data_IF_472604142789
#
_entry.id   IF_472604142789
#
_cell.length_a   1.000
_cell.length_b   1.000
_cell.length_c   1.000
_cell.angle_alpha   90.00
_cell.angle_beta   90.00
_cell.angle_gamma   90.00
#
_symmetry.space_group_name_H-M   'P 1'
#
loop_
_entity.id
_entity.type
_entity.pdbx_description
1 polymer ?
#
# COMPACT_ATOMS: atom_id res chain seq x y z
N UNK A 1 48.72 15.16 33.87
CA UNK A 1 47.84 15.25 32.85
C UNK A 1 48.41 16.15 31.77
N UNK A 2 48.75 15.68 30.57
CA UNK A 2 49.92 16.11 29.48
C UNK A 2 49.71 17.17 29.03
N UNK A 3 50.47 18.36 29.09
CA UNK A 3 50.94 19.32 28.35
C UNK A 3 51.02 19.10 26.76
N UNK A 4 50.87 17.88 26.50
CA UNK A 4 51.38 17.45 25.21
C UNK A 4 49.99 17.80 24.10
N UNK A 5 48.91 17.41 24.91
CA UNK A 5 47.50 17.37 23.88
C UNK A 5 47.28 18.47 23.77
N UNK A 6 47.61 19.69 23.96
CA UNK A 6 47.53 21.21 23.66
C UNK A 6 48.39 21.83 22.51
N UNK A 7 49.37 21.01 22.82
CA UNK A 7 50.05 21.68 21.80
C UNK A 7 49.70 21.44 20.25
N UNK A 8 49.55 20.18 20.04
CA UNK A 8 48.85 19.33 18.77
C UNK A 8 47.54 19.82 18.32
N UNK A 9 46.84 20.53 19.52
CA UNK A 9 45.41 21.23 19.14
C UNK A 9 45.58 22.47 18.85
N UNK A 10 46.79 23.44 18.97
CA UNK A 10 46.81 24.92 18.88
C UNK A 10 47.89 24.18 17.29
N UNK A 11 48.40 23.74 16.98
CA UNK A 11 48.90 23.32 15.78
C UNK A 11 48.13 22.59 14.47
N UNK A 12 46.81 22.31 14.86
CA UNK A 12 45.89 21.97 13.82
C UNK A 12 45.17 23.01 13.78
N UNK A 13 45.17 23.88 14.49
CA UNK A 13 44.06 25.56 14.32
C UNK A 13 45.02 26.40 13.53
N UNK A 14 46.18 26.64 13.61
CA UNK A 14 47.34 27.30 13.04
C UNK A 14 47.72 27.34 11.17
N UNK A 15 47.19 25.66 11.31
CA UNK A 15 47.24 25.67 9.58
C UNK A 15 46.13 25.70 9.08
N UNK A 16 44.50 25.90 9.57
CA UNK A 16 43.45 26.33 8.91
C UNK A 16 43.70 27.69 8.97
N UNK A 17 44.89 28.53 9.50
CA UNK A 17 44.38 30.28 9.75
C UNK A 17 45.81 30.76 8.33
N UNK A 18 46.58 29.75 7.92
CA UNK A 18 47.97 30.12 7.22
C UNK A 18 47.52 30.15 5.78
N UNK A 19 46.66 30.15 5.01
CA UNK A 19 45.57 29.81 3.75
C UNK A 19 45.16 31.48 3.08
N UNK A 20 44.50 32.47 3.97
CA UNK A 20 43.64 33.24 3.70
C UNK A 20 44.43 34.75 4.10
N UNK A 21 45.58 34.84 3.17
CA UNK A 21 46.29 35.93 2.86
C UNK A 21 46.87 35.63 1.66
N UNK A 22 46.90 35.78 0.40
CA UNK A 22 47.55 36.66 -0.92
C UNK A 22 46.44 35.85 -1.66
N UNK A 23 45.99 36.45 -2.52
CA UNK A 23 45.50 36.73 -3.97
C UNK A 23 44.23 38.24 -3.52
N UNK A 24 45.05 39.32 -4.34
CA UNK A 24 44.19 40.33 -4.79
C UNK A 24 43.81 39.67 -6.53
N UNK A 25 42.64 39.45 -6.85
CA UNK A 25 42.08 38.89 -8.45
C UNK A 25 41.31 38.45 -8.16
N UNK A 26 40.64 39.48 -9.51
CA UNK A 26 39.11 39.35 -9.80
C UNK A 26 38.89 38.06 -10.25
N UNK A 27 38.36 36.94 -9.53
CA UNK A 27 37.48 35.66 -9.89
C UNK A 27 36.47 35.04 -8.51
N UNK A 28 35.19 35.68 -8.47
CA UNK A 28 34.93 34.96 -7.08
C UNK A 28 34.58 33.31 -7.71
N UNK A 29 35.26 32.55 -7.73
CA UNK A 29 35.24 31.10 -7.69
C UNK A 29 34.35 30.67 -6.05
N UNK A 30 33.00 30.90 -5.86
CA UNK A 30 32.53 30.55 -5.05
C UNK A 30 32.82 29.32 -4.69
N UNK A 31 33.95 29.11 -3.40
CA UNK A 31 33.59 27.87 -2.76
C UNK A 31 32.27 26.80 -2.36
N UNK A 32 31.98 25.79 -3.38
CA UNK A 32 31.00 24.74 -3.43
C UNK A 32 31.92 24.19 -2.02
N UNK A 33 31.02 24.10 -0.88
CA UNK A 33 31.26 23.72 0.40
C UNK A 33 30.80 22.00 -0.22
N UNK A 34 31.66 21.05 0.12
CA UNK A 34 31.53 19.58 -0.36
C UNK A 34 29.97 19.48 0.17
N UNK A 35 29.24 19.03 -0.38
CA UNK A 35 28.21 18.22 -0.12
C UNK A 35 28.35 17.08 0.40
N UNK A 36 27.89 17.29 1.65
CA UNK A 36 27.80 16.22 2.86
C UNK A 36 26.98 15.32 1.91
N UNK A 37 27.06 13.98 1.14
CA UNK A 37 26.22 13.18 1.23
C UNK A 37 25.70 12.27 2.38
N UNK A 38 25.09 12.85 3.04
CA UNK A 38 24.03 11.66 4.41
C UNK A 38 23.93 10.49 3.73
N UNK A 39 24.37 9.27 4.21
CA UNK A 39 24.13 7.58 4.09
C UNK A 39 22.37 7.95 4.43
N UNK A 40 21.46 7.71 3.40
CA UNK A 40 20.09 7.34 4.10
C UNK A 40 20.09 6.17 4.95
N UNK A 41 19.31 7.07 6.02
CA UNK A 41 18.95 6.01 7.00
C UNK A 41 17.49 5.53 7.05
N UNK A 42 16.98 4.09 7.76
CA UNK A 42 16.15 3.52 7.43
C UNK A 42 15.24 4.02 9.23
N UNK A 43 14.17 4.21 8.21
CA UNK A 43 12.97 4.72 9.39
C UNK A 43 12.05 4.17 9.61
N UNK A 44 11.51 3.39 10.61
CA UNK A 44 10.86 2.63 11.43
C UNK A 44 9.90 2.73 12.35
N UNK A 45 8.91 2.55 12.07
CA UNK A 45 7.63 2.65 12.79
C UNK A 45 7.14 1.98 13.75
N UNK A 46 7.35 2.27 15.20
CA UNK A 46 7.44 1.32 16.37
C UNK A 46 5.90 1.51 17.38
N UNK A 47 5.33 0.76 17.91
CA UNK A 47 4.35 0.90 18.88
C UNK A 47 4.80 0.54 19.92
N UNK A 48 4.68 1.48 21.33
CA UNK A 48 4.37 0.79 22.62
C UNK A 48 3.15 1.12 23.23
N UNK A 49 2.72 0.24 24.12
CA UNK A 49 1.40 0.77 24.25
C UNK A 49 0.33 1.12 23.56
N UNK A 50 -0.25 2.55 23.61
CA UNK A 50 -1.17 3.41 22.96
C UNK A 50 -0.13 4.40 21.75
N UNK A 51 0.92 4.45 22.30
CA UNK A 51 1.86 5.84 21.50
C UNK A 51 3.16 4.67 20.29
N UNK A 52 2.82 5.79 19.21
CA UNK A 52 3.40 5.48 17.86
C UNK A 52 4.83 6.12 17.91
N UNK A 53 5.79 5.64 17.53
CA UNK A 53 7.39 6.13 17.29
C UNK A 53 7.78 5.56 16.22
N UNK A 54 9.44 6.77 15.56
CA UNK A 54 9.84 6.57 14.40
C UNK A 54 11.45 6.58 15.24
N UNK A 55 11.82 5.54 14.83
CA UNK A 55 13.19 5.17 14.75
C UNK A 55 14.22 4.83 13.75
N UNK A 56 15.38 5.42 14.07
CA UNK A 56 16.14 5.60 12.37
C UNK A 56 17.07 4.26 12.91
N UNK A 57 17.31 3.48 11.89
CA UNK A 57 18.97 2.58 11.70
C UNK A 57 19.37 2.77 10.49
N UNK A 58 20.56 2.53 10.62
CA UNK A 58 21.87 2.14 9.22
C UNK A 58 21.66 0.93 8.62
N UNK A 59 21.08 0.38 9.34
CA UNK A 59 20.99 -1.34 8.75
C UNK A 59 19.68 -2.01 9.44
N UNK A 60 19.37 -2.67 8.46
CA UNK A 60 18.21 -3.71 8.87
C UNK A 60 18.89 -5.19 8.93
N UNK A 61 20.05 -5.40 8.53
CA UNK A 61 20.98 -6.45 8.60
C UNK A 61 21.08 -7.54 9.81
N UNK A 62 21.13 -6.99 10.50
CA UNK A 62 21.70 -7.17 12.10
C UNK A 62 21.36 -6.43 12.85
N UNK A 63 21.59 -6.33 14.22
CA UNK A 63 21.53 -5.23 15.18
C UNK A 63 20.34 -5.05 16.26
N UNK A 64 20.20 -4.09 16.94
CA UNK A 64 19.17 -3.95 17.96
C UNK A 64 18.88 -2.42 18.20
N UNK A 65 17.57 -1.88 18.00
CA UNK A 65 17.20 -0.64 18.24
C UNK A 65 16.06 -0.54 19.18
N UNK A 66 15.50 0.68 19.20
CA UNK A 66 15.18 0.82 20.83
C UNK A 66 14.08 2.38 20.95
N UNK A 67 13.40 1.96 20.85
CA UNK A 67 11.85 3.03 21.45
C UNK A 67 12.77 4.50 22.48
N UNK A 68 12.88 3.51 23.25
CA UNK A 68 14.05 3.86 24.41
C UNK A 68 15.33 4.89 24.21
N UNK A 69 15.18 6.12 24.21
CA UNK A 69 16.11 6.69 24.11
C UNK A 69 16.33 7.26 22.81
N UNK A 70 15.81 6.70 21.68
CA UNK A 70 15.88 6.67 19.95
C UNK A 70 14.92 7.18 19.47
N UNK A 71 13.64 7.00 20.24
CA UNK A 71 12.23 7.04 19.38
C UNK A 71 12.00 8.35 19.10
N UNK A 72 11.28 9.00 18.49
CA UNK A 72 10.81 10.05 18.09
C UNK A 72 9.35 9.95 18.37
N UNK A 73 8.55 10.22 19.36
CA UNK A 73 6.82 10.16 19.81
C UNK A 73 6.17 10.66 18.31
N UNK A 74 5.62 9.87 17.42
CA UNK A 74 4.60 10.65 16.65
C UNK A 74 3.31 10.02 16.44
N UNK A 75 2.06 10.57 15.82
CA UNK A 75 0.97 10.65 15.34
C UNK A 75 0.38 8.77 15.48
N UNK A 76 -0.41 8.79 16.65
CA UNK A 76 -0.71 7.08 16.51
C UNK A 76 -1.06 7.01 15.31
N UNK A 77 -0.75 6.02 14.14
CA UNK A 77 -1.06 6.01 12.70
C UNK A 77 -1.41 4.64 12.21
N UNK A 78 -2.77 3.73 11.89
CA UNK A 78 -2.79 2.76 10.92
C UNK A 78 -2.09 2.69 9.78
N UNK A 79 -1.61 3.74 9.10
CA UNK A 79 -1.27 3.61 7.64
C UNK A 79 0.12 3.98 7.06
N UNK A 80 1.41 3.82 6.99
CA UNK A 80 2.85 4.46 7.07
C UNK A 80 2.65 4.32 5.17
N UNK A 81 3.15 5.92 4.52
CA UNK A 81 3.46 6.21 3.35
C UNK A 81 4.36 6.51 2.86
N UNK A 82 5.47 6.39 2.91
CA UNK A 82 6.75 6.71 2.27
C UNK A 82 6.57 7.63 0.78
N UNK A 83 6.88 8.88 0.87
CA UNK A 83 7.05 9.59 -0.47
C UNK A 83 8.42 10.03 -0.47
N UNK A 84 9.02 8.74 -2.00
CA UNK A 84 10.49 8.91 -2.09
C UNK A 84 11.01 8.81 -0.90
N UNK A 85 12.35 9.39 -0.93
CA UNK A 85 13.32 9.18 0.07
C UNK A 85 13.52 10.59 1.18
N UNK A 86 12.21 11.13 1.16
CA UNK A 86 12.32 12.43 1.61
C UNK A 86 11.30 12.20 2.90
N UNK A 87 10.05 12.11 2.63
CA UNK A 87 8.82 12.17 3.62
C UNK A 87 8.63 10.57 3.93
N UNK A 88 7.77 10.68 4.97
CA UNK A 88 6.85 9.32 5.37
C UNK A 88 5.62 9.93 6.15
N UNK A 89 4.81 9.90 5.59
CA UNK A 89 3.27 9.99 6.31
C UNK A 89 3.03 8.73 7.17
N UNK A 90 1.93 9.24 8.29
CA UNK A 90 1.83 8.91 9.39
C UNK A 90 -0.12 8.82 9.15
N UNK A 91 -1.18 8.25 8.68
CA UNK A 91 -2.17 8.33 8.61
C UNK A 91 -2.87 7.51 9.48
N UNK A 92 -4.13 8.09 9.90
CA UNK A 92 -5.20 7.72 10.99
C UNK A 92 -6.24 7.21 10.56
N UNK A 93 -6.49 5.80 10.53
CA UNK A 93 -7.72 4.84 10.44
C UNK A 93 -9.00 5.41 11.35
N UNK A 94 -10.54 6.19 11.35
CA UNK A 94 -10.68 6.88 12.40
C UNK A 94 -11.88 6.14 12.01
N UNK A 95 -12.64 4.78 12.08
CA UNK A 95 -12.93 4.09 11.82
C UNK A 95 -14.32 4.24 11.00
N UNK A 96 -14.13 4.98 10.03
CA UNK A 96 -15.24 5.27 8.95
C UNK A 96 -15.67 6.69 9.42
N UNK A 97 -14.70 7.54 10.11
CA UNK A 97 -15.50 9.06 10.20
C UNK A 97 -13.84 9.90 9.58
N UNK A 98 -13.80 11.01 9.56
CA UNK A 98 -12.20 12.02 8.98
C UNK A 98 -11.66 11.78 9.67
N UNK A 99 -10.27 11.41 8.77
CA UNK A 99 -8.83 10.78 9.90
C UNK A 99 -8.27 12.09 9.49
N UNK A 100 -7.14 11.79 10.16
CA UNK A 100 -5.77 12.91 10.83
C UNK A 100 -4.76 12.51 10.01
N UNK A 101 -3.67 12.95 9.62
CA UNK A 101 -1.98 12.49 9.38
C UNK A 101 -1.26 13.22 9.71
N UNK A 102 0.03 13.18 9.18
CA UNK A 102 1.36 13.91 9.14
C UNK A 102 1.85 13.54 8.69
N UNK A 103 2.95 14.27 8.21
CA UNK A 103 4.15 14.25 7.38
C UNK A 103 5.62 14.00 7.99
N UNK A 104 6.83 13.44 8.16
CA UNK A 104 7.85 13.47 8.50
C UNK A 104 9.35 13.32 7.57
N UNK A 105 9.87 14.29 8.25
CA UNK A 105 11.38 14.11 7.51
C UNK A 105 12.63 13.85 8.60
N UNK A 106 13.72 13.25 7.93
CA UNK A 106 14.97 13.38 8.57
C UNK A 106 15.58 14.84 8.61
N UNK A 107 15.68 15.27 9.89
CA UNK A 107 16.90 16.58 10.30
C UNK A 107 17.78 16.08 9.88
N UNK A 108 18.70 17.23 9.91
CA UNK A 108 20.49 17.08 9.30
C UNK A 108 21.24 16.51 10.50
N UNK A 109 20.67 16.20 11.81
CA UNK A 109 20.58 15.25 12.69
C UNK A 109 20.58 13.70 12.17
N UNK A 110 19.52 13.23 11.61
CA UNK A 110 18.82 11.83 11.26
C UNK A 110 17.45 11.89 12.36
N UNK A 111 17.02 13.01 12.97
CA UNK A 111 16.32 12.94 13.69
C UNK A 111 15.05 12.80 13.13
N UNK A 112 13.68 12.25 13.28
CA UNK A 112 12.39 12.18 12.66
C UNK A 112 11.87 13.18 12.97
N UNK A 113 11.31 14.44 12.12
CA UNK A 113 10.65 15.61 12.59
C UNK A 113 9.17 16.13 11.91
N UNK A 114 8.12 16.48 12.74
CA UNK A 114 7.35 16.86 11.73
C UNK A 114 6.70 17.86 11.09
N UNK A 115 5.89 17.80 9.80
CA UNK A 115 6.87 18.75 8.55
C UNK A 115 5.23 19.12 8.97
N UNK A 116 4.42 18.57 7.93
CA UNK A 116 2.73 19.41 7.92
C UNK A 116 1.76 18.33 8.59
N UNK A 117 0.73 18.69 9.26
CA UNK A 117 -0.59 18.16 10.07
C UNK A 117 -1.20 18.09 8.79
N UNK A 118 -2.75 17.35 8.60
CA UNK A 118 -3.23 17.08 7.84
C UNK A 118 -4.58 16.60 8.16
N UNK A 119 -5.54 16.89 7.58
CA UNK A 119 -6.95 15.91 7.19
C UNK A 119 -7.65 15.73 6.42
N UNK A 120 -8.21 14.52 6.16
CA UNK A 120 -9.04 13.99 5.17
C UNK A 120 -9.98 13.26 5.30
N UNK A 121 -10.99 12.87 4.72
CA UNK A 121 -12.04 12.05 4.78
C UNK A 121 -11.67 10.69 4.96
N UNK A 122 -12.48 10.00 5.53
CA UNK A 122 -12.35 8.27 5.80
C UNK A 122 -11.34 7.40 4.26
N UNK A 123 -10.50 6.73 5.15
CA UNK A 123 -9.72 5.85 3.90
C UNK A 123 -10.04 4.82 4.07
N UNK A 124 -10.03 4.06 2.73
CA UNK A 124 -10.01 3.14 2.13
C UNK A 124 -8.98 2.43 1.54
N UNK A 125 -8.64 3.75 0.63
CA UNK A 125 -7.23 3.33 -0.07
C UNK A 125 -6.25 4.36 0.42
N UNK A 126 -5.06 4.38 -0.28
CA UNK A 126 -4.05 5.08 -0.56
C UNK A 126 -2.76 5.15 -1.62
N UNK A 127 -1.86 5.95 -2.05
CA UNK A 127 -0.75 5.61 -2.45
C UNK A 127 -0.19 7.31 -2.45
N UNK A 128 0.61 7.00 -4.14
CA UNK A 128 1.89 8.43 -4.43
C UNK A 128 1.22 8.70 -5.55
N UNK A 129 1.12 9.95 -5.83
CA UNK A 129 1.07 11.00 -7.03
C UNK A 129 1.72 11.89 -7.05
N UNK A 130 2.56 11.81 -8.05
CA UNK A 130 3.52 13.43 -8.20
C UNK A 130 4.15 13.54 -6.77
N UNK A 131 3.76 15.10 -6.34
CA UNK A 131 4.10 15.49 -5.31
C UNK A 131 3.01 15.32 -4.08
N UNK A 132 1.89 14.46 -4.30
CA UNK A 132 1.15 13.99 -3.52
C UNK A 132 1.63 12.55 -2.78
N UNK A 133 0.66 12.48 -1.38
CA UNK A 133 0.15 11.46 -0.82
C UNK A 133 -1.12 11.27 -1.04
N UNK A 134 -2.24 10.61 -1.90
CA UNK A 134 -3.27 10.57 -1.94
C UNK A 134 -3.79 9.56 -1.00
N UNK A 135 -4.84 9.74 -0.51
CA UNK A 135 -6.15 8.80 0.38
C UNK A 135 -7.34 9.02 -0.34
N UNK A 136 -8.16 7.75 -0.38
CA UNK A 136 -9.25 7.54 -1.31
C UNK A 136 -10.20 6.69 -0.31
N UNK A 137 -11.35 7.31 -0.52
CA UNK A 137 -12.78 6.44 0.08
C UNK A 137 -13.71 6.42 -0.92
N UNK A 138 -15.09 5.92 -0.34
CA UNK A 138 -16.17 6.26 -0.71
C UNK A 138 -17.30 7.13 -0.05
N UNK A 139 -18.29 8.05 -0.26
CA UNK A 139 -19.14 8.70 0.39
C UNK A 139 -20.60 8.71 -0.89
N UNK A 140 -21.60 9.70 -0.29
CA UNK A 140 -22.43 9.74 -0.60
C UNK A 140 -22.46 10.79 -1.96
N UNK A 141 -23.08 11.53 -2.92
CA UNK A 141 -23.25 12.73 -3.43
C UNK A 141 -24.12 13.45 -2.67
N UNK A 142 -23.92 15.20 -2.96
CA UNK A 142 -24.83 15.87 -1.70
C UNK A 142 -25.85 16.15 -2.17
N UNK A 143 -26.13 15.72 -3.54
CA UNK A 143 -27.91 15.86 -4.40
C UNK A 143 -28.61 14.93 -4.37
N UNK A 144 -29.68 14.47 -4.20
CA UNK A 144 -30.04 13.13 -4.31
C UNK A 144 -30.79 13.51 -5.79
N UNK A 145 -30.90 12.11 -6.41
CA UNK A 145 -32.32 12.44 -7.84
C UNK A 145 -33.24 12.46 -7.40
N UNK A 146 -34.43 12.41 -8.18
CA UNK A 146 -35.68 12.65 -8.12
C UNK A 146 -36.83 11.85 -7.09
N UNK A 147 -36.11 10.52 -6.89
CA UNK A 147 -36.49 9.51 -5.91
C UNK A 147 -36.06 9.75 -4.77
N UNK A 148 -35.08 10.54 -4.20
CA UNK A 148 -34.22 10.94 -3.55
C UNK A 148 -33.44 9.69 -3.01
N UNK A 149 -32.72 9.22 -4.10
CA UNK A 149 -31.50 8.26 -3.81
C UNK A 149 -30.15 9.40 -3.96
N UNK A 150 -29.61 8.94 -3.29
CA UNK A 150 -27.50 9.79 -3.52
C UNK A 150 -26.78 8.94 -4.47
N UNK A 151 -26.39 9.02 -5.31
CA UNK A 151 -25.36 8.26 -5.75
C UNK A 151 -24.04 8.06 -5.39
N UNK A 152 -23.08 7.06 -5.55
CA UNK A 152 -22.24 6.89 -4.70
C UNK A 152 -21.04 7.82 -5.27
N UNK A 153 -20.20 8.34 -4.76
CA UNK A 153 -18.96 9.12 -5.17
C UNK A 153 -17.72 8.54 -4.48
N UNK A 154 -16.55 8.61 -5.20
CA UNK A 154 -15.16 8.44 -4.73
C UNK A 154 -15.04 10.01 -4.53
N UNK A 155 -14.19 9.62 -3.12
CA UNK A 155 -13.74 10.96 -2.38
C UNK A 155 -12.10 10.60 -2.55
N UNK A 156 -11.53 11.67 -2.79
CA UNK A 156 -10.43 11.98 -2.97
C UNK A 156 -9.44 13.05 -2.19
N UNK A 157 -8.53 12.70 -1.19
CA UNK A 157 -7.66 13.93 -0.43
C UNK A 157 -6.00 13.81 -1.22
N UNK A 158 -5.93 15.15 -1.33
CA UNK A 158 -4.29 14.93 -2.26
C UNK A 158 -3.72 16.07 -1.19
N UNK A 159 -2.43 15.21 -0.58
CA UNK A 159 -1.82 15.80 0.23
C UNK A 159 -0.56 16.24 0.35
N UNK A 160 -0.33 17.66 -0.31
CA UNK A 160 1.07 18.06 -0.91
C UNK A 160 2.17 17.29 -0.12
N UNK A 161 3.34 16.75 -0.20
CA UNK A 161 4.43 16.85 0.63
C UNK A 161 5.25 18.15 0.66
N UNK A 162 5.33 18.89 -0.14
CA UNK A 162 6.57 19.62 -0.34
C UNK A 162 5.77 20.89 0.56
N UNK A 163 4.66 21.56 0.19
CA UNK A 163 4.19 22.61 0.88
C UNK A 163 3.02 22.34 1.70
N UNK A 164 2.44 21.40 2.33
CA UNK A 164 1.30 21.22 2.86
C UNK A 164 -0.22 21.26 2.35
N UNK A 165 0.21 22.23 1.23
CA UNK A 165 -1.16 22.30 0.92
C UNK A 165 -2.28 20.83 0.80
N UNK A 166 -3.66 21.28 0.54
CA UNK A 166 -4.73 20.13 0.85
C UNK A 166 -5.65 20.19 -0.62
N UNK A 167 -5.78 19.20 -1.58
CA UNK A 167 -6.90 19.31 -2.30
C UNK A 167 -7.88 18.11 -2.41
N UNK A 168 -9.33 18.59 -1.76
CA UNK A 168 -10.21 17.25 -2.03
C UNK A 168 -10.87 17.45 -3.81
N UNK A 169 -11.33 16.65 -3.85
CA UNK A 169 -11.79 15.82 -5.10
C UNK A 169 -13.14 14.75 -5.20
N UNK A 170 -13.90 14.66 -6.16
CA UNK A 170 -14.62 13.41 -5.81
C UNK A 170 -15.56 13.36 -6.93
N UNK A 171 -15.48 12.17 -7.39
CA UNK A 171 -15.95 11.32 -8.96
C UNK A 171 -17.13 10.73 -8.97
N UNK A 172 -17.99 10.51 -9.26
CA UNK A 172 -19.36 9.54 -9.38
C UNK A 172 -18.51 7.99 -9.65
N UNK A 173 -19.39 6.86 -8.21
CA UNK A 173 -18.98 6.00 -8.48
C UNK A 173 -19.76 5.19 -9.36
N UNK A 174 -20.95 5.36 -9.58
CA UNK A 174 -22.07 4.98 -10.16
C UNK A 174 -21.85 4.63 -11.69
N UNK A 175 -22.06 3.62 -12.37
CA UNK A 175 -21.88 3.17 -13.46
C UNK A 175 -20.38 3.50 -14.23
N UNK A 176 -19.60 3.71 -13.49
CA UNK A 176 -18.03 3.87 -13.57
C UNK A 176 -17.93 2.97 -14.87
N UNK A 177 -18.05 1.82 -14.73
CA UNK A 177 -17.23 1.03 -15.75
C UNK A 177 -18.48 0.81 -17.14
N UNK A 178 -19.36 1.76 -16.97
CA UNK A 178 -20.26 1.62 -18.11
C UNK A 178 -21.81 -0.28 -17.84
N UNK A 179 -21.37 -0.55 -17.27
CA UNK A 179 -22.25 -1.54 -16.65
C UNK A 179 -23.34 -1.64 -15.66
N UNK A 180 -23.59 -0.36 -15.53
CA UNK A 180 -24.94 0.32 -14.02
C UNK A 180 -24.08 0.21 -12.75
N UNK A 181 -22.73 -0.87 -12.07
CA UNK A 181 -21.94 -0.90 -10.89
C UNK A 181 -21.91 0.23 -10.42
N UNK A 182 -21.62 0.44 -8.90
CA UNK A 182 -21.10 1.44 -8.42
C UNK A 182 -19.22 0.15 -7.76
N UNK A 183 -18.40 1.45 -8.03
CA UNK A 183 -17.27 1.12 -7.72
C UNK A 183 -16.22 1.68 -6.52
N UNK A 184 -14.72 0.92 -6.35
CA UNK A 184 -14.22 1.52 -5.96
C UNK A 184 -13.21 1.15 -6.09
N UNK A 185 -12.38 2.00 -5.12
CA UNK A 185 -10.62 2.35 -6.09
C UNK A 185 -9.86 1.13 -4.87
N UNK A 186 -8.70 0.07 -4.72
CA UNK A 186 -7.75 -0.25 -4.46
C UNK A 186 -6.59 -0.29 -4.52
N UNK A 187 -5.19 0.45 -4.38
CA UNK A 187 -4.60 0.37 -4.16
C UNK A 187 -3.92 1.92 -5.51
N UNK A 188 -3.30 2.52 -5.66
CA UNK A 188 -3.05 4.12 -6.11
C UNK A 188 -1.55 3.98 -6.61
N UNK A 189 -0.98 3.76 -7.72
CA UNK A 189 0.46 3.19 -8.05
C UNK A 189 0.37 4.09 -9.07
N UNK A 190 1.92 4.69 -9.08
CA UNK A 190 2.29 5.51 -10.29
C UNK A 190 3.29 4.63 -10.80
N UNK A 191 2.91 4.98 -12.29
CA UNK A 191 4.48 4.31 -13.51
C UNK A 191 4.56 4.77 -14.59
N UNK A 192 5.49 5.11 -15.55
CA UNK A 192 5.09 5.60 -16.37
C UNK A 192 4.49 7.09 -16.85
N UNK A 193 4.86 7.88 -16.17
CA UNK A 193 4.34 9.27 -16.08
C UNK A 193 2.58 8.62 -15.83
N UNK A 194 1.93 8.04 -15.58
CA UNK A 194 0.69 7.29 -15.28
C UNK A 194 0.33 6.95 -13.99
N UNK A 195 -1.71 6.98 -13.54
CA UNK A 195 -1.42 6.43 -12.27
C UNK A 195 -2.72 5.39 -12.67
N UNK A 196 -2.10 4.20 -12.10
CA UNK A 196 -2.97 3.05 -12.45
C UNK A 196 -3.24 3.08 -11.01
N UNK A 197 -4.90 1.98 -10.81
CA UNK A 197 -5.80 1.70 -9.86
C UNK A 197 -7.15 0.75 -10.01
N UNK A 198 -6.56 0.00 -8.92
CA UNK A 198 -7.73 -1.56 -9.47
C UNK A 198 -9.05 -1.14 -8.91
N UNK A 199 -10.11 -1.06 -9.82
CA UNK A 199 -11.85 -0.69 -9.76
C UNK A 199 -12.28 -2.14 -9.23
N UNK A 200 -13.11 -2.10 -8.21
CA UNK A 200 -13.29 -3.20 -7.83
C UNK A 200 -14.94 -3.00 -7.45
N UNK A 201 -16.21 -3.43 -8.97
CA UNK A 201 -17.10 -3.37 -8.56
C UNK A 201 -18.09 -3.87 -7.84
N UNK A 202 -18.81 -3.23 -7.21
CA UNK A 202 -19.97 -3.26 -6.26
C UNK A 202 -21.16 -3.31 -5.62
N UNK A 203 -21.95 -4.02 -7.23
CA UNK A 203 -22.48 -4.37 -7.47
C UNK A 203 -24.05 -3.12 -7.56
N UNK A 204 -25.55 -2.99 -7.65
CA UNK A 204 -25.99 -1.70 -8.52
C UNK A 204 -26.38 -0.87 -7.17
N UNK A 205 -26.31 0.29 -6.62
CA UNK A 205 -26.72 0.56 -5.48
C UNK A 205 -28.81 1.31 -5.82
N UNK A 206 -29.47 1.88 -5.04
CA UNK A 206 -31.05 2.17 -5.25
C UNK A 206 -31.19 2.72 -6.78
N UNK A 207 -29.90 3.92 -6.69
CA UNK A 207 -29.38 4.65 -7.79
C UNK A 207 -29.32 4.10 -9.26
N UNK A 208 -28.64 3.40 -9.11
CA UNK A 208 -27.89 2.73 -10.28
C UNK A 208 -29.16 2.02 -10.79
N UNK A 209 -29.90 1.02 -10.29
CA UNK A 209 -31.22 0.33 -10.59
C UNK A 209 -32.55 0.76 -10.70
N UNK A 210 -32.39 2.56 -10.89
CA UNK A 210 -33.47 2.95 -10.97
C UNK A 210 -33.11 3.54 -12.49
N UNK A 211 -31.66 4.01 -12.44
CA UNK A 211 -31.29 5.01 -13.60
C UNK A 211 -30.57 4.44 -14.74
N UNK A 212 -30.53 2.89 -14.50
CA UNK A 212 -29.88 1.99 -15.50
C UNK A 212 -30.76 0.58 -15.56
N UNK A 213 -31.82 0.61 -15.34
CA UNK A 213 -32.39 -0.92 -14.77
C UNK A 213 -32.43 -1.83 -16.63
N UNK A 214 -31.95 -1.25 -17.49
CA UNK A 214 -31.48 -2.16 -18.48
C UNK A 214 -30.07 -3.13 -18.63
N UNK A 215 -29.42 -2.27 -17.42
CA UNK A 215 -27.89 -3.33 -17.40
C UNK A 215 -27.93 -4.17 -16.24
N UNK A 216 -29.10 -4.37 -15.68
CA UNK A 216 -29.39 -5.27 -14.46
C UNK A 216 -29.53 -6.96 -15.65
N UNK A 217 -28.20 -8.00 -15.69
CA UNK A 217 -28.43 -8.97 -16.25
C UNK A 217 -29.20 -10.46 -15.82
N UNK A 218 -29.72 -10.45 -14.72
CA UNK A 218 -30.65 -10.92 -14.31
C UNK A 218 -31.27 -10.25 -12.77
N UNK A 219 -32.67 -10.04 -13.74
CA UNK A 219 -34.00 -9.32 -12.46
C UNK A 219 -33.66 -10.17 -11.17
N UNK A 220 -33.72 -11.25 -11.29
CA UNK A 220 -34.02 -12.17 -9.85
C UNK A 220 -32.37 -11.77 -8.64
N UNK A 221 -31.42 -11.05 -9.07
CA UNK A 221 -30.47 -10.17 -8.65
C UNK A 221 -30.54 -9.15 -7.70
N UNK A 222 -31.82 -8.51 -7.89
CA UNK A 222 -32.16 -7.27 -7.08
C UNK A 222 -32.80 -8.17 -5.66
N UNK A 223 -32.41 -7.51 -5.07
CA UNK A 223 -32.72 -7.81 -3.51
C UNK A 223 -34.69 -7.45 -3.32
N UNK A 224 -35.40 -8.50 -2.35
CA UNK A 224 -36.36 -8.01 -1.79
C UNK A 224 -36.69 -7.68 -0.46
N UNK A 225 -35.44 -8.15 -0.15
CA UNK A 225 -35.02 -7.79 1.40
C UNK A 225 -33.88 -7.03 1.72
N UNK A 226 -33.98 -6.38 3.01
CA UNK A 226 -32.69 -6.12 3.62
C UNK A 226 -31.68 -7.57 4.29
N UNK A 227 -30.19 -7.29 3.77
CA UNK A 227 -29.30 -8.32 4.31
C UNK A 227 -28.07 -8.21 4.86
N UNK A 228 -27.38 -8.75 4.75
CA UNK A 228 -25.56 -9.36 5.34
C UNK A 228 -25.58 -8.62 6.79
N UNK A 229 -24.16 -8.51 6.82
CA UNK A 229 -23.76 -7.38 8.41
C UNK A 229 -22.61 -6.52 8.07
N UNK A 230 -22.20 -5.55 8.87
CA UNK A 230 -21.48 -4.92 8.82
C UNK A 230 -21.49 -4.09 7.37
N UNK A 231 -19.81 -3.89 7.25
CA UNK A 231 -19.20 -3.16 5.54
C UNK A 231 -20.05 -4.24 4.56
N UNK A 232 -20.77 -5.08 4.61
CA UNK A 232 -21.77 -5.92 3.77
C UNK A 232 -23.08 -5.75 4.13
N UNK A 233 -23.50 -4.80 4.62
CA UNK A 233 -25.34 -4.75 4.79
C UNK A 233 -25.60 -4.44 3.72
N UNK A 234 -26.80 -4.72 3.33
CA UNK A 234 -27.58 -4.20 2.22
C UNK A 234 -28.98 -3.83 2.19
N UNK A 235 -29.63 -3.31 1.66
CA UNK A 235 -31.48 -2.84 1.71
C UNK A 235 -31.63 -3.76 0.43
N UNK A 236 -33.02 -3.82 0.82
CA UNK A 236 -33.88 -4.72 -0.43
C UNK A 236 -33.91 -3.31 -1.58
N UNK A 237 -33.73 -3.74 -2.76
CA UNK A 237 -34.32 -3.17 -3.82
C UNK A 237 -32.64 -3.17 -4.64
N UNK A 238 -31.61 -3.34 -4.15
CA UNK A 238 -30.30 -3.12 -4.56
C UNK A 238 -30.09 -4.31 -5.38
N UNK A 239 -28.76 -4.74 -5.94
CA UNK A 239 -27.65 -5.27 -6.25
C UNK A 239 -26.30 -5.39 -5.45
N UNK A 240 -25.89 -6.53 -4.10
CA UNK A 240 -25.31 -6.13 -3.12
C UNK A 240 -23.95 -6.67 -3.36
N UNK A 241 -23.47 -7.07 -4.62
CA UNK A 241 -22.45 -7.59 -5.22
C UNK A 241 -22.22 -7.86 -6.79
N UNK A 242 -21.18 -7.76 -7.22
CA UNK A 242 -21.03 -7.53 -8.53
C UNK A 242 -21.57 -8.59 -9.39
N UNK A 243 -22.53 -8.12 -10.35
CA UNK A 243 -23.16 -9.61 -11.91
C UNK A 243 -21.91 -9.45 -12.36
N UNK A 244 -20.54 -9.48 -12.37
CA UNK A 244 -19.37 -9.93 -12.93
C UNK A 244 -18.08 -10.15 -12.45
N UNK A 245 -18.21 -11.11 -11.71
CA UNK A 245 -17.58 -11.94 -10.39
C UNK A 245 -16.01 -12.08 -11.05
N UNK A 246 -15.87 -12.64 -12.15
CA UNK A 246 -14.85 -13.50 -13.06
C UNK A 246 -14.40 -12.25 -14.00
N UNK A 247 -14.57 -10.53 -13.67
CA UNK A 247 -13.64 -9.76 -14.55
C UNK A 247 -12.52 -8.73 -13.96
N UNK A 248 -11.81 -8.55 -14.29
CA UNK A 248 -10.77 -7.66 -13.40
C UNK A 248 -10.90 -6.07 -13.88
N UNK A 249 -10.64 -5.21 -13.70
CA UNK A 249 -10.35 -3.39 -14.53
C UNK A 249 -9.15 -3.32 -13.47
N UNK A 250 -8.50 -2.55 -14.41
CA UNK A 250 -7.95 -1.20 -14.25
C UNK A 250 -8.16 0.16 -14.66
N UNK A 251 -8.11 1.40 -13.61
CA UNK A 251 -8.34 2.76 -14.12
C UNK A 251 -6.98 3.01 -14.77
N UNK A 252 -6.27 3.94 -15.75
CA UNK A 252 -5.34 4.17 -16.07
C UNK A 252 -5.84 5.81 -16.53
N UNK A 253 -4.61 6.79 -15.53
CA UNK A 253 -4.94 8.14 -15.64
C UNK A 253 -3.69 8.68 -16.19
N UNK A 254 -3.90 9.66 -16.79
CA UNK A 254 -2.36 10.17 -17.75
C UNK A 254 -2.08 11.49 -17.32
N UNK A 255 -3.12 12.12 -16.56
CA UNK A 255 -3.27 13.63 -15.78
C UNK A 255 -2.38 13.75 -14.87
N UNK A 256 -2.62 14.82 -13.89
CA UNK A 256 -2.57 14.92 -12.37
C UNK A 256 -3.89 15.16 -11.61
N UNK A 257 -5.01 14.71 -12.08
CA UNK A 257 -6.36 14.48 -11.26
C UNK A 257 -6.86 12.98 -11.51
N UNK A 258 -7.84 12.76 -10.59
CA UNK A 258 -8.84 12.02 -10.98
C UNK A 258 -10.15 12.33 -11.67
N UNK A 259 -10.10 13.73 -11.37
CA UNK A 259 -11.46 14.61 -12.90
C UNK A 259 -11.18 14.36 -14.09
N UNK A 260 -10.15 13.28 -14.83
CA UNK A 260 -10.07 12.85 -15.87
C UNK A 260 -10.67 11.71 -16.08
N UNK A 261 -11.68 11.41 -17.10
CA UNK A 261 -11.85 9.98 -18.00
C UNK A 261 -10.70 9.19 -18.33
N UNK A 262 -10.49 8.37 -17.47
CA UNK A 262 -9.56 6.94 -17.48
C UNK A 262 -9.81 6.48 -18.70
N UNK A 263 -8.55 5.46 -18.96
CA UNK A 263 -8.69 4.29 -19.77
C UNK A 263 -8.72 3.54 -19.01
N UNK A 264 -10.03 2.49 -19.41
CA UNK A 264 -10.14 1.11 -18.48
C UNK A 264 -9.66 -0.28 -19.47
N UNK A 265 -8.64 -0.73 -18.09
CA UNK A 265 -8.49 -2.31 -19.12
C UNK A 265 -9.30 -3.58 -18.60
N UNK A 266 -9.36 -4.25 -19.49
CA UNK A 266 -10.23 -5.52 -18.40
C UNK A 266 -9.90 -6.65 -18.91
N UNK A 267 -10.07 -7.56 -18.21
CA UNK A 267 -9.36 -9.11 -17.98
C UNK A 267 -10.72 -9.69 -17.55
N UNK A 268 -10.91 -10.82 -18.04
CA UNK A 268 -11.79 -12.11 -17.79
C UNK A 268 -10.64 -13.60 -17.02
N UNK A 269 -9.25 -13.03 -16.98
CA UNK A 269 -8.13 -14.01 -16.44
C UNK A 269 -8.40 -13.85 -15.34
N UNK A 270 -8.51 -12.96 -13.96
CA UNK A 270 -8.89 -13.06 -13.04
C UNK A 270 -10.21 -12.18 -12.82
N UNK A 271 -10.46 -12.46 -11.56
CA UNK A 271 -11.69 -11.45 -11.26
C UNK A 271 -11.76 -10.45 -10.02
N UNK A 272 -12.35 -9.37 -9.65
CA UNK A 272 -12.18 -8.55 -8.32
C UNK A 272 -13.74 -8.48 -8.04
N UNK A 273 -13.78 -8.76 -6.58
CA UNK A 273 -15.00 -8.53 -6.42
C UNK A 273 -15.15 -7.87 -4.93
N UNK A 274 -15.95 -6.91 -4.53
CA UNK A 274 -16.26 -6.09 -3.38
C UNK A 274 -17.19 -7.21 -2.34
N UNK A 275 -16.74 -7.13 -1.27
CA UNK A 275 -17.45 -7.88 -0.31
C UNK A 275 -16.91 -7.94 1.40
N UNK A 276 -17.35 -8.53 1.81
CA UNK A 276 -17.09 -9.05 3.34
C UNK A 276 -15.57 -9.53 2.88
N UNK A 277 -15.30 -10.73 1.86
CA UNK A 277 -13.74 -11.17 2.09
C UNK A 277 -12.17 -9.91 1.38
N UNK A 278 -13.24 -8.72 1.01
CA UNK A 278 -12.11 -7.46 0.72
C UNK A 278 -10.99 -7.26 -0.05
N UNK A 279 -11.60 -7.78 -1.65
CA UNK A 279 -10.65 -6.73 -2.47
C UNK A 279 -10.55 -5.24 -2.58
N UNK A 280 -11.38 -4.73 -2.25
CA UNK A 280 -11.24 -3.23 -1.92
C UNK A 280 -10.68 -2.78 -0.79
N UNK A 281 -9.82 -3.57 0.33
CA UNK A 281 -9.54 -3.29 0.97
C UNK A 281 -7.67 -3.47 1.29
N UNK A 282 -7.21 -4.66 0.18
CA UNK A 282 -5.94 -4.38 -0.03
C UNK A 282 -5.52 -4.58 -0.89
N UNK A 283 -4.23 -3.81 -1.50
CA UNK A 283 -3.88 -3.42 -2.69
C UNK A 283 -3.14 -4.52 -2.90
N UNK A 284 -3.69 -4.91 -4.19
CA UNK A 284 -3.37 -5.72 -5.43
C UNK A 284 -2.44 -5.61 -7.04
N UNK A 285 -2.78 -3.88 -6.95
CA UNK A 285 -1.97 -3.59 -8.04
C UNK A 285 -0.49 -3.06 -7.88
N UNK A 286 0.58 -3.60 -8.29
CA UNK A 286 1.58 -2.94 -8.41
C UNK A 286 2.87 -2.93 -9.44
N UNK A 287 3.03 -1.50 -9.66
CA UNK A 287 4.66 -1.44 -10.76
C UNK A 287 5.96 -1.76 -10.03
N UNK A 288 6.49 -2.58 -11.08
CA UNK A 288 8.17 -3.07 -11.75
C UNK A 288 8.81 -1.35 -11.63
N UNK A 289 10.33 -1.91 -11.31
CA UNK A 289 10.79 -0.86 -11.52
C UNK A 289 11.25 -0.61 -13.46
N UNK A 290 10.97 -1.64 -13.97
CA UNK A 290 10.92 -1.44 -15.79
C UNK A 290 9.55 -0.79 -16.12
N UNK A 291 8.70 -0.64 -15.55
CA UNK A 291 7.42 0.11 -15.65
C UNK A 291 6.30 -0.96 -16.32
N UNK A 292 6.28 -2.38 -15.92
CA UNK A 292 4.94 -3.24 -16.05
C UNK A 292 4.45 -3.20 -14.48
N UNK A 293 3.09 -3.01 -14.86
CA UNK A 293 2.01 -2.77 -13.91
C UNK A 293 1.31 -4.57 -13.60
N UNK A 294 1.69 -4.69 -12.40
CA UNK A 294 1.20 -6.20 -12.18
C UNK A 294 -0.18 -6.37 -11.31
N UNK A 295 -1.20 -6.75 -11.69
CA UNK A 295 -2.73 -7.37 -10.95
C UNK A 295 -2.88 -8.57 -10.54
N UNK A 296 -2.78 -8.59 -9.25
CA UNK A 296 -3.34 -9.29 -8.42
C UNK A 296 -4.91 -9.79 -7.86
N UNK A 297 -5.15 -10.96 -8.23
CA UNK A 297 -6.69 -11.20 -7.59
C UNK A 297 -6.21 -12.35 -6.56
N UNK A 298 -7.05 -12.27 -5.24
CA UNK A 298 -7.41 -13.45 -4.57
C UNK A 298 -8.55 -14.15 -4.89
N UNK A 299 -8.90 -14.33 -5.70
CA UNK A 299 -10.01 -15.13 -6.22
C UNK A 299 -11.38 -15.28 -5.20
N UNK A 300 -11.89 -14.17 -4.47
CA UNK A 300 -12.68 -14.04 -3.64
C UNK A 300 -13.55 -14.00 -3.85
N UNK A 301 -14.41 -13.71 -5.01
CA UNK A 301 -15.69 -13.99 -5.84
C UNK A 301 -16.26 -14.96 -5.38
N UNK A 302 -15.32 -16.55 -5.01
CA UNK A 302 -15.54 -17.71 -4.92
C UNK A 302 -16.44 -17.70 -3.76
N UNK A 303 -15.88 -16.49 -2.83
CA UNK A 303 -16.26 -16.56 -1.11
C UNK A 303 -18.12 -16.04 -1.48
N UNK A 304 -18.34 -15.62 -1.91
CA UNK A 304 -19.86 -15.49 -2.09
C UNK A 304 -20.90 -16.09 -1.82
N UNK A 305 -20.69 -16.47 -0.19
CA UNK A 305 -21.59 -17.77 0.05
C UNK A 305 -22.07 -17.49 1.31
N UNK A 306 -22.47 -16.07 1.86
CA UNK A 306 -22.50 -15.95 3.05
C UNK A 306 -24.24 -15.47 3.15
N UNK A 307 -25.16 -15.50 1.68
CA UNK A 307 -26.28 -15.09 1.28
C UNK A 307 -26.42 -16.18 0.42
N UNK A 308 -27.62 -16.11 0.37
CA UNK A 308 -28.58 -16.83 -0.74
C UNK A 308 -28.65 -15.40 -1.89
N UNK A 309 -28.36 -14.47 -1.88
CA UNK A 309 -28.54 -13.58 -2.68
C UNK A 309 -27.07 -13.48 -3.16
N UNK A 310 -26.11 -12.86 -2.44
CA UNK A 310 -24.57 -13.42 -2.88
C UNK A 310 -24.27 -14.73 -3.71
N UNK A 311 -24.43 -15.72 -3.46
CA UNK A 311 -24.46 -17.35 -3.98
C UNK A 311 -25.19 -16.66 -5.16
N UNK A 312 -25.65 -16.16 -5.84
CA UNK A 312 -26.32 -15.99 -7.07
C UNK A 312 -25.15 -15.41 -8.09
N UNK A 313 -24.16 -14.59 -7.42
CA UNK A 313 -22.87 -13.93 -8.27
C UNK A 313 -21.69 -14.49 -7.61
N UNK A 314 -21.65 -15.48 -7.27
CA UNK A 314 -20.43 -16.19 -6.90
C UNK A 314 -19.53 -16.65 -8.30
N UNK A 315 -18.00 -16.22 -7.83
CA UNK A 315 -17.17 -16.32 -9.31
C UNK A 315 -16.48 -18.03 -8.99
N UNK A 316 -15.78 -18.22 -10.04
CA UNK A 316 -15.23 -19.42 -10.16
C UNK A 316 -13.65 -19.34 -10.16
N UNK A 317 -13.03 -18.05 -10.56
CA UNK A 317 -11.62 -17.61 -11.02
C UNK A 317 -10.83 -18.22 -9.92
N UNK A 318 -9.78 -18.26 -9.95
CA UNK A 318 -8.27 -18.85 -9.03
C UNK A 318 -7.98 -17.67 -8.90
N UNK A 319 -7.24 -17.33 -7.54
CA UNK A 319 -5.85 -16.68 -7.38
C UNK A 319 -5.11 -16.71 -8.48
N UNK A 320 -5.39 -15.37 -9.13
CA UNK A 320 -3.93 -15.10 -10.18
C UNK A 320 -3.60 -13.64 -9.96
N UNK A 321 -2.67 -13.99 -11.12
CA UNK A 321 -1.61 -12.57 -11.70
C UNK A 321 -1.38 -12.16 -13.10
N UNK A 322 -1.82 -10.96 -13.51
CA UNK A 322 -2.10 -10.45 -14.69
C UNK A 322 -1.20 -9.63 -14.80
N UNK A 323 -0.41 -8.96 -15.75
CA UNK A 323 0.30 -7.70 -16.39
C UNK A 323 0.01 -7.00 -17.23
N UNK A 324 -0.07 -5.37 -17.27
CA UNK A 324 0.17 -4.64 -18.60
C UNK A 324 1.48 -3.96 -18.77
N UNK A 325 1.99 -4.06 -19.81
CA UNK A 325 3.22 -3.79 -19.91
C UNK A 325 3.40 -2.24 -20.21
N UNK A 326 4.58 -2.26 -19.76
CA UNK A 326 5.02 -0.77 -19.69
C UNK A 326 4.74 0.00 -20.48
N UNK A 327 4.14 1.44 -20.53
CA UNK A 327 3.95 2.40 -21.86
C UNK A 327 2.75 1.78 -22.55
N UNK A 328 1.89 0.52 -22.39
CA UNK A 328 0.42 0.06 -22.65
C UNK A 328 -0.45 0.44 -21.90
N UNK A 329 -1.94 0.40 -22.45
CA UNK A 329 -3.22 0.53 -21.70
C UNK A 329 -4.10 -0.28 -21.66
N UNK A 330 -3.47 -1.70 -22.04
CA UNK A 330 -4.18 -3.39 -21.84
C UNK A 330 -3.46 -4.52 -21.50
N UNK A 331 -4.41 -5.33 -20.93
CA UNK A 331 -3.37 -6.41 -20.02
C UNK A 331 -2.72 -7.25 -21.11
N UNK A 332 -1.78 -7.72 -20.83
CA UNK A 332 -0.91 -8.23 -22.14
C UNK A 332 -1.94 -9.73 -22.31
N UNK A 333 -2.21 -10.18 -23.31
CA UNK A 333 -2.59 -11.53 -23.57
C UNK A 333 -2.19 -13.02 -23.23
N UNK A 334 -0.64 -12.66 -23.01
CA UNK A 334 0.49 -14.03 -23.30
C UNK A 334 0.90 -14.14 -21.71
N UNK A 335 -0.15 -13.15 -21.30
CA UNK A 335 1.03 -13.18 -19.18
C UNK A 335 -0.52 -13.30 -18.43
N UNK A 336 -0.64 -14.62 -17.93
CA UNK A 336 -1.17 -15.22 -16.76
C UNK A 336 -0.61 -16.24 -15.92
N UNK A 337 -0.91 -16.31 -14.25
CA UNK A 337 -0.34 -17.31 -14.16
C UNK A 337 -1.66 -17.81 -12.87
N UNK A 338 -1.86 -18.63 -12.54
CA UNK A 338 -2.45 -19.32 -11.79
C UNK A 338 -1.73 -19.83 -10.64
N UNK A 339 -1.97 -18.80 -9.49
CA UNK A 339 -1.52 -19.05 -8.11
C UNK A 339 -1.48 -20.23 -7.35
N UNK A 340 -2.66 -20.13 -7.56
CA UNK A 340 -2.81 -21.78 -6.65
C UNK A 340 -2.09 -23.15 -7.21
N UNK A 341 -1.84 -23.18 -8.57
CA UNK A 341 -1.09 -24.38 -9.22
C UNK A 341 0.03 -24.52 -8.54
N UNK A 342 0.96 -23.36 -8.31
CA UNK A 342 1.73 -22.90 -8.01
C UNK A 342 2.39 -22.98 -6.78
N UNK A 343 1.45 -22.68 -5.78
CA UNK A 343 1.65 -22.52 -4.43
C UNK A 343 0.25 -23.42 -3.43
N UNK A 344 0.86 -24.94 -3.53
CA UNK A 344 -0.54 -26.21 -2.87
C UNK A 344 -1.86 -25.79 -2.72
N UNK A 345 -2.36 -24.73 -3.87
CA UNK A 345 -3.62 -24.72 -4.14
C UNK A 345 -4.07 -23.76 -2.88
N UNK A 346 -3.18 -22.55 -2.52
CA UNK A 346 -3.03 -22.25 -1.45
C UNK A 346 -3.45 -20.42 -2.16
N UNK A 347 -4.97 -19.44 -1.74
CA UNK A 347 -4.99 -18.97 -2.32
C UNK A 347 -3.73 -17.48 -1.92
N UNK A 348 -4.23 -15.93 -2.64
CA UNK A 348 -3.85 -14.99 -1.87
C UNK A 348 -4.47 -14.84 -1.04
N UNK A 349 -3.75 -14.23 0.22
CA UNK A 349 -4.76 -12.84 1.05
C UNK A 349 -3.81 -11.93 0.46
N UNK A 350 -2.72 -11.28 0.74
CA UNK A 350 -1.60 -10.06 0.28
C UNK A 350 -0.55 -10.55 -0.80
N UNK A 351 -0.54 -9.44 -1.82
CA UNK A 351 0.50 -9.35 -1.77
C UNK A 351 1.85 -7.95 -1.77
N UNK A 352 3.11 -7.84 -2.26
CA UNK A 352 3.77 -6.96 -2.33
C UNK A 352 4.65 -6.99 -3.21
N UNK A 353 5.16 -6.02 -3.97
CA UNK A 353 6.10 -5.55 -4.79
C UNK A 353 7.77 -5.43 -4.05
N UNK A 354 8.60 -6.39 -4.22
CA UNK A 354 10.19 -6.31 -3.59
C UNK A 354 10.89 -5.51 -4.25
N UNK A 355 10.83 -6.00 -5.51
CA UNK A 355 12.95 -5.59 -6.47
C UNK A 355 12.97 -6.49 -7.95
N UNK A 356 12.66 -5.88 -9.09
CA UNK A 356 13.12 -6.23 -10.38
C UNK A 356 11.85 -7.08 -10.45
N UNK A 357 11.86 -8.18 -10.60
CA UNK A 357 10.46 -9.08 -10.65
C UNK A 357 9.89 -9.52 -9.70
N UNK A 358 10.29 -9.52 -8.39
CA UNK A 358 9.91 -10.35 -7.47
C UNK A 358 8.85 -9.64 -6.54
N UNK A 359 7.82 -10.09 -6.39
CA UNK A 359 6.80 -10.41 -5.27
C UNK A 359 6.65 -11.04 -4.34
N UNK A 360 6.48 -10.26 -2.80
CA UNK A 360 6.37 -11.72 -1.44
C UNK A 360 4.39 -11.55 -1.73
N UNK A 361 4.22 -13.23 -1.70
CA UNK A 361 2.48 -13.23 -1.52
C UNK A 361 2.44 -13.49 0.14
N UNK A 362 1.58 -13.65 1.00
CA UNK A 362 1.16 -13.90 1.76
C UNK A 362 -0.46 -14.85 1.08
N UNK A 363 -0.18 -15.80 1.79
CA UNK A 363 -1.05 -17.24 1.55
C UNK A 363 -2.07 -17.40 2.29
N UNK A 364 -3.07 -18.23 1.76
CA UNK A 364 -4.10 -19.09 2.60
C UNK A 364 -3.39 -20.14 3.26
N UNK A 365 -2.90 -20.84 4.27
CA UNK A 365 -1.80 -22.11 4.36
C UNK A 365 -3.08 -23.12 4.53
N UNK A 366 -4.22 -23.12 4.34
CA UNK A 366 -5.15 -24.02 4.54
C UNK A 366 -6.01 -24.35 2.98
N UNK A 367 -5.76 -23.43 2.31
CA UNK A 367 -6.50 -23.55 0.97
C UNK A 367 -7.65 -22.76 0.90
N UNK A 368 -8.03 -23.23 -0.10
CA UNK A 368 -9.85 -22.66 -0.58
C UNK A 368 -10.36 -22.65 0.13
N UNK A 369 -10.59 -23.54 1.03
CA UNK A 369 -11.96 -23.96 1.32
C UNK A 369 -11.27 -22.95 2.87
N UNK A 370 -10.39 -22.72 3.34
CA UNK A 370 -10.31 -21.60 4.43
C UNK A 370 -10.45 -20.81 4.31
N UNK A 371 -10.03 -19.97 3.05
CA UNK A 371 -10.45 -18.72 2.43
C UNK A 371 -11.85 -18.06 2.73
N UNK A 372 -12.96 -19.34 2.15
CA UNK A 372 -13.84 -19.49 1.68
C UNK A 372 -15.05 -19.28 3.71
N UNK A 373 -13.90 -20.40 4.38
CA UNK A 373 -15.12 -20.56 5.72
C UNK A 373 -14.73 -20.11 6.71
N UNK A 374 -13.10 -19.92 6.91
CA UNK A 374 -12.61 -19.16 8.03
C UNK A 374 -13.12 -17.86 8.41
N UNK A 375 -12.75 -16.80 7.06
CA UNK A 375 -13.08 -15.75 7.08
C UNK A 375 -11.84 -15.02 7.83
N UNK A 376 -11.89 -14.26 8.77
CA UNK A 376 -10.69 -13.71 9.75
C UNK A 376 -9.95 -14.17 10.56
N UNK A 377 -10.18 -15.76 10.26
CA UNK A 377 -9.67 -16.35 11.45
C UNK A 377 -9.03 -17.47 10.53
N UNK A 378 -8.71 -16.97 9.05
CA UNK A 378 -8.12 -18.32 8.56
C UNK A 378 -6.54 -18.34 8.99
N UNK A 379 -5.64 -19.07 8.22
CA UNK A 379 -4.58 -19.27 8.68
C UNK A 379 -3.73 -18.47 7.11
N UNK A 380 -3.20 -17.43 7.44
CA UNK A 380 -2.44 -16.74 6.68
C UNK A 380 -1.13 -16.54 6.76
N UNK A 381 -0.46 -17.62 7.37
CA UNK A 381 0.89 -17.22 8.16
C UNK A 381 2.11 -17.87 6.74
N UNK A 382 1.32 -18.25 5.89
CA UNK A 382 2.27 -18.72 4.73
C UNK A 382 3.14 -18.05 3.81
N UNK A 383 3.92 -17.83 3.98
CA UNK A 383 4.62 -16.45 3.11
C UNK A 383 5.49 -17.15 1.65
N UNK A 384 5.36 -16.62 0.36
CA UNK A 384 6.31 -17.30 -0.72
C UNK A 384 6.92 -15.71 -1.33
N UNK A 385 7.58 -16.41 -2.23
CA UNK A 385 8.35 -15.40 -2.86
C UNK A 385 7.74 -15.89 -4.76
N UNK A 386 7.52 -14.78 -5.21
CA UNK A 386 6.80 -14.83 -6.53
C UNK A 386 7.55 -14.05 -7.78
N UNK A 387 8.62 -15.00 -8.65
CA UNK A 387 8.96 -14.79 -9.68
C UNK A 387 8.27 -14.73 -10.98
N UNK A 388 8.17 -13.41 -11.23
CA UNK A 388 7.03 -12.99 -12.19
C UNK A 388 7.24 -13.14 -13.52
N UNK A 389 8.96 -12.77 -13.71
CA UNK A 389 9.55 -13.56 -15.25
C UNK A 389 9.53 -14.95 -15.47
N UNK A 390 9.88 -15.56 -14.31
CA UNK A 390 10.31 -17.23 -14.55
C UNK A 390 8.48 -17.80 -14.43
N UNK A 391 7.52 -17.01 -13.54
CA UNK A 391 6.13 -17.49 -13.11
C UNK A 391 6.45 -19.11 -12.12
N UNK A 392 7.24 -18.50 -11.31
CA UNK A 392 7.51 -19.41 -10.55
C UNK A 392 7.13 -19.07 -8.34
N UNK A 393 6.63 -20.04 -7.76
CA UNK A 393 6.77 -19.52 -6.38
C UNK A 393 7.67 -20.60 -5.81
N UNK A 394 7.90 -19.81 -4.80
CA UNK A 394 8.84 -20.59 -3.55
C UNK A 394 8.40 -20.10 -2.02
N UNK A 395 7.98 -20.92 -1.68
CA UNK A 395 7.71 -21.00 -0.27
C UNK A 395 9.16 -19.99 1.20
N UNK A 396 9.19 -19.40 1.59
CA UNK A 396 9.87 -18.68 2.16
C UNK A 396 9.43 -19.73 3.62
N UNK A 397 11.57 -20.22 3.68
CA UNK A 397 11.65 -20.85 5.18
C UNK A 397 12.73 -20.04 6.05
N UNK A 398 13.06 -20.84 7.29
CA UNK A 398 13.93 -19.67 7.77
C UNK A 398 12.90 -18.90 9.01
N UNK A 399 11.98 -19.11 8.70
CA UNK A 399 10.52 -17.50 9.36
C UNK A 399 10.42 -18.62 11.43
N UNK A 400 10.38 -17.81 12.33
CA UNK A 400 9.64 -18.34 13.44
C UNK A 400 8.08 -18.79 13.06
N UNK A 401 7.72 -19.96 14.02
CA UNK A 401 6.06 -19.96 14.36
C UNK A 401 5.51 -19.31 14.83
N UNK A 402 4.31 -18.75 14.62
CA UNK A 402 3.16 -17.86 15.37
C UNK A 402 3.96 -16.21 14.79
N UNK A 403 3.69 -15.94 14.04
CA UNK A 403 4.31 -14.85 13.26
C UNK A 403 2.89 -14.37 12.58
N UNK A 404 3.07 -12.74 13.02
CA UNK A 404 2.03 -11.64 11.84
C UNK A 404 3.20 -11.00 11.30
N UNK A 405 2.67 -10.41 9.85
CA UNK A 405 3.36 -9.09 9.41
C UNK A 405 2.88 -7.83 10.35
N UNK A 406 4.19 -7.17 10.21
CA UNK A 406 3.45 -5.81 10.97
C UNK A 406 2.73 -5.10 9.92
N UNK A 407 3.28 -4.59 8.81
CA UNK A 407 2.64 -4.10 7.94
C UNK A 407 3.45 -3.87 6.29
N UNK A 408 3.59 -2.71 5.51
CA UNK A 408 4.22 -3.37 4.35
C UNK A 408 6.01 -3.88 4.42
N UNK A 409 5.98 -4.78 3.88
CA UNK A 409 7.49 -4.91 3.46
C UNK A 409 8.04 -4.42 2.69
N UNK A 410 9.74 -4.37 3.19
CA UNK A 410 10.59 -3.36 2.35
C UNK A 410 11.31 -4.14 1.05
N UNK A 411 11.22 -3.75 0.10
CA UNK A 411 12.13 -4.42 -0.89
C UNK A 411 13.45 -3.69 -1.40
N UNK A 412 14.81 -4.31 -1.53
CA UNK A 412 16.29 -3.67 -1.74
C UNK A 412 17.09 -4.72 -2.02
N UNK A 413 17.65 -4.91 -3.40
CA UNK A 413 18.78 -5.63 -3.50
C UNK A 413 18.36 -6.52 -3.75
N UNK A 414 17.59 -6.88 -4.18
CA UNK A 414 16.95 -8.81 -4.52
C UNK A 414 16.77 -9.30 -3.46
N UNK A 415 16.66 -8.48 -1.95
CA UNK A 415 16.34 -9.18 -1.03
C UNK A 415 14.69 -8.46 -0.10
N UNK A 416 13.93 -8.93 0.44
CA UNK A 416 12.68 -8.61 1.06
C UNK A 416 13.39 -8.74 3.01
N UNK A 417 12.61 -7.13 3.26
CA UNK A 417 12.67 -7.40 4.78
C UNK A 417 11.32 -7.27 5.04
N UNK A 418 11.08 -8.48 6.06
CA UNK A 418 10.02 -8.21 6.50
C UNK A 418 9.30 -8.21 7.94
N UNK A 419 8.34 -7.16 8.29
CA UNK A 419 8.53 -6.62 9.63
C UNK A 419 7.70 -8.21 10.27
N UNK A 420 8.41 -8.62 11.21
CA UNK A 420 7.93 -9.57 11.95
C UNK A 420 7.40 -9.71 13.49
N UNK A 421 6.22 -9.77 13.68
CA UNK A 421 6.36 -9.61 14.89
C UNK A 421 5.56 -11.28 15.50
N UNK A 422 6.09 -11.54 16.68
CA UNK A 422 5.87 -12.77 17.16
C UNK A 422 4.87 -12.88 18.36
N UNK A 423 4.37 -13.75 18.76
CA UNK A 423 3.31 -14.30 19.62
C UNK A 423 3.75 -14.48 21.04
N UNK A 424 5.16 -14.94 21.04
CA UNK A 424 5.61 -15.26 22.10
C UNK A 424 6.51 -14.72 23.03
N UNK A 425 6.29 -13.57 23.13
CA UNK A 425 7.45 -12.45 24.00
C UNK A 425 8.29 -12.33 23.37
N UNK A 426 8.35 -12.18 22.35
CA UNK A 426 9.81 -12.29 21.44
C UNK A 426 9.88 -10.34 21.19
N UNK A 427 10.82 -9.49 21.10
CA UNK A 427 10.76 -8.32 20.48
C UNK A 427 11.08 -8.83 18.63
N UNK A 428 9.65 -7.93 18.04
CA UNK A 428 9.67 -7.93 16.88
C UNK A 428 11.16 -7.48 16.02
N UNK A 429 11.21 -8.48 15.16
CA UNK A 429 12.22 -7.96 14.32
C UNK A 429 11.94 -8.03 12.18
N UNK A 430 12.96 -7.58 12.06
CA UNK A 430 13.11 -7.10 10.72
C UNK A 430 13.64 -8.35 10.16
N UNK A 431 13.11 -9.78 9.12
CA UNK A 431 13.67 -11.02 8.91
C UNK A 431 14.15 -10.46 7.14
N UNK A 432 15.55 -10.55 6.85
CA UNK A 432 15.89 -10.43 5.20
C UNK A 432 15.61 -11.96 4.43
N UNK A 433 14.87 -11.82 3.71
CA UNK A 433 14.22 -13.02 2.72
C UNK A 433 15.21 -12.70 0.98
N UNK A 434 15.92 -13.77 0.74
CA UNK A 434 16.90 -13.69 -0.52
C UNK A 434 15.49 -13.63 -1.26
N UNK A 435 15.32 -13.28 -2.54
CA UNK A 435 14.24 -13.26 -3.24
C UNK A 435 14.30 -14.52 -4.33
N UNK A 436 15.71 -14.69 -4.66
CA UNK A 436 15.80 -15.82 -5.53
C UNK A 436 15.93 -17.40 -4.54
N UNK A 437 16.25 -17.69 -3.79
CA UNK A 437 16.11 -18.63 -2.98
C UNK A 437 14.94 -19.36 -1.80
N UNK A 438 14.39 -17.92 -1.20
CA UNK A 438 12.99 -18.26 -0.59
C UNK A 438 13.60 -18.13 1.13
N UNK A 439 15.32 -17.93 1.55
CA UNK A 439 15.82 -18.13 3.10
C UNK A 439 15.61 -16.95 3.63
N UNK A 440 15.04 -16.75 4.79
CA UNK A 440 14.98 -15.85 5.56
C UNK A 440 16.06 -16.21 6.71
N UNK A 441 16.57 -14.87 7.24
CA UNK A 441 17.77 -14.68 8.30
C UNK A 441 17.22 -13.45 8.98
N UNK A 442 17.28 -13.85 10.00
CA UNK A 442 16.96 -12.57 11.41
C UNK A 442 17.64 -11.61 11.21
N UNK A 443 17.62 -10.60 10.84
CA UNK A 443 17.59 -8.68 10.79
C UNK A 443 18.04 -8.37 12.30
N UNK A 444 17.87 -7.07 11.93
CA UNK A 444 17.20 -5.94 12.93
C UNK A 444 15.89 -6.28 13.62
N UNK A 445 16.60 -6.35 15.65
CA UNK A 445 15.37 -6.32 16.15
C UNK A 445 15.12 -4.92 16.60
N UNK A 446 13.83 -4.99 17.21
CA UNK A 446 13.31 -3.46 17.58
C UNK A 446 12.97 -4.32 18.71
N UNK A 447 13.19 -3.11 19.67
CA UNK A 447 12.67 -3.23 20.98
C UNK A 447 11.12 -2.73 21.38
N UNK A 448 10.02 -2.37 20.93
CA UNK A 448 8.76 -2.46 21.14
C UNK A 448 7.99 -3.42 20.64
N UNK A 449 6.79 -3.27 21.23
CA UNK A 449 5.47 -4.11 20.97
C UNK A 449 5.18 -4.79 20.00
N UNK A 450 5.29 -3.61 19.01
CA UNK A 450 5.49 -3.91 17.51
C UNK A 450 5.86 -3.45 16.57
N UNK A 451 6.32 -3.67 15.39
CA UNK A 451 6.55 -2.67 14.35
C UNK A 451 6.43 -3.19 13.18
N UNK A 452 5.92 -1.69 12.15
CA UNK A 452 4.81 -1.85 11.34
C UNK A 452 5.43 -2.15 9.84
N UNK A 453 6.38 -1.09 9.46
CA UNK A 453 6.81 -0.84 8.16
C UNK A 453 8.18 -0.71 8.20
N UNK A 454 8.96 -0.60 7.16
CA UNK A 454 9.84 0.56 7.14
C UNK A 454 10.24 1.13 5.57
N UNK A 455 11.09 1.92 5.29
CA UNK A 455 11.59 2.51 4.49
C UNK A 455 13.04 3.77 4.38
N UNK A 456 12.98 4.07 3.49
CA UNK A 456 14.63 4.97 3.79
C UNK A 456 14.54 6.37 3.29
N UNK A 457 14.87 7.54 4.54
CA UNK A 457 14.85 8.73 4.53
C UNK A 457 16.15 9.29 4.17
N UNK A 458 16.87 10.53 3.32
CA UNK A 458 17.53 11.10 3.50
C UNK A 458 17.28 12.06 4.40
N UNK A 459 18.55 12.85 4.92
CA UNK A 459 18.62 14.51 5.80
C UNK A 459 18.26 15.36 4.73
N UNK A 460 17.22 16.11 5.41
CA UNK A 460 16.88 17.33 4.65
C UNK A 460 16.62 18.66 5.68
N UNK A 461 17.25 19.49 4.76
CA UNK A 461 16.90 20.75 5.78
C UNK A 461 16.02 21.44 5.97
#
# INVERSE_FOLDING_TARGET
>A
MNKKFYEYALMACMLVMSCVITACGEDRDELELPIIETKPLYVIPAVVGEASYLITAESLDRGEVSVEGMGTEVLNASYWVYKGMDYVFALVYNKGGAGTGASYFLNTNGKPTEKYAYTYNRITTYGTWGDNVITASTGNASVADENGNYPQVLLFNYLNAKDGSQKEASVNAENFLGNGEKVHFAGIVEANNKLYTSVIPGGMSLYGINRWPEMITDKSLVTTEAGGSGSGAYTAGVIPSTQYPDKAYIAIYSGDSFDEEPVIAETDKIGFACGRHRSQYYQTIWATKNGDVYAFSPGYGRSFISTDELKKTTGTLPSGVVRIKAGETDFDKDYYVNIETLGNNNPIYRCWYIDGDYFLLQLYKNGVESMINDGKNADVSELAIFDATNKTLKIITGLPSDISIGGEPYGEDGAVYIPINVTTGEYPAFYKVNAKTGEAVKGLTVKAESTQTVGKLRTIE
#
